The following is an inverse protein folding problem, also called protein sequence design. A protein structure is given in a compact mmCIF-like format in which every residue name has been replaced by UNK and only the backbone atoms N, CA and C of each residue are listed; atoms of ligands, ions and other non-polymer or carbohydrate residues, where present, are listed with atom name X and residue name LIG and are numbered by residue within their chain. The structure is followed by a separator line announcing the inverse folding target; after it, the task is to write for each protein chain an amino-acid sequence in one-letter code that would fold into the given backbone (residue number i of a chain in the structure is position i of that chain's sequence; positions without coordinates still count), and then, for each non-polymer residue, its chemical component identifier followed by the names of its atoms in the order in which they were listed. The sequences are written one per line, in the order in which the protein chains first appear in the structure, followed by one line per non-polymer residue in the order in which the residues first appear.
data_IF_886107910506
#
_entry.id   IF_886107910506
#
_cell.length_a   1.000
_cell.length_b   1.000
_cell.length_c   1.000
_cell.angle_alpha   90.00
_cell.angle_beta   90.00
_cell.angle_gamma   90.00
#
_symmetry.space_group_name_H-M   'P 1'
#
loop_
_entity.id
_entity.type
_entity.pdbx_description
1 polymer ?
#
# COMPACT_ATOMS: atom_id res chain seq x y z
N UNK A 1 8.56 -12.38 -15.64
CA UNK A 1 8.29 -10.87 -15.30
C UNK A 1 6.81 -9.88 -15.33
N UNK A 2 6.06 -10.98 -15.79
CA UNK A 2 4.59 -10.66 -16.04
C UNK A 2 3.85 -10.33 -15.16
N UNK A 3 4.04 -11.51 -13.97
CA UNK A 3 3.82 -11.21 -12.68
C UNK A 3 3.86 -9.97 -11.91
N UNK A 4 4.99 -9.94 -12.06
CA UNK A 4 5.70 -8.49 -11.64
C UNK A 4 5.22 -7.12 -11.67
N UNK A 5 4.96 -7.10 -13.37
CA UNK A 5 4.36 -5.69 -13.53
C UNK A 5 3.36 -5.92 -13.15
N UNK A 6 2.33 -6.88 -13.29
CA UNK A 6 0.99 -6.65 -12.74
C UNK A 6 0.86 -6.74 -11.31
N UNK A 7 1.71 -7.10 -10.37
CA UNK A 7 1.53 -6.71 -8.94
C UNK A 7 1.92 -5.17 -8.59
N UNK A 8 3.32 -4.86 -9.54
CA UNK A 8 3.68 -2.98 -9.58
C UNK A 8 1.96 -2.46 -9.70
N UNK A 9 1.69 -2.68 -11.00
CA UNK A 9 0.89 -2.38 -11.69
C UNK A 9 -0.64 -1.74 -10.25
N UNK A 10 -0.80 -2.73 -9.54
CA UNK A 10 -1.78 -3.24 -8.78
C UNK A 10 -1.78 -2.67 -7.10
N UNK A 11 -0.11 -2.37 -7.37
CA UNK A 11 0.02 -2.00 -5.95
C UNK A 11 0.47 -0.42 -5.52
N UNK A 12 1.30 -0.09 -6.61
CA UNK A 12 1.14 1.18 -6.92
C UNK A 12 1.02 1.81 -7.58
N UNK A 13 -0.90 2.12 -8.53
CA UNK A 13 -0.79 2.72 -8.85
C UNK A 13 -1.69 3.87 -8.33
N UNK A 14 -2.39 3.58 -7.46
CA UNK A 14 -3.01 4.45 -6.78
C UNK A 14 -1.92 4.95 -5.43
N UNK A 15 -2.23 5.82 -4.73
CA UNK A 15 -1.36 6.78 -3.98
C UNK A 15 -0.87 7.63 -3.81
N UNK A 16 -1.05 9.18 -2.85
CA UNK A 16 -1.32 10.20 -2.79
C UNK A 16 -2.62 10.63 -2.06
N UNK A 17 -3.11 9.89 -1.42
CA UNK A 17 -4.26 10.00 -0.41
C UNK A 17 -4.70 11.46 -0.40
N UNK A 18 -3.17 12.13 0.50
CA UNK A 18 -3.06 13.27 0.72
C UNK A 18 -3.11 14.32 -0.38
N UNK A 19 -3.65 13.85 -1.44
CA UNK A 19 -3.36 14.79 -2.21
C UNK A 19 -5.15 15.46 -3.19
N UNK A 20 -5.78 14.40 -2.82
CA UNK A 20 -6.91 14.36 -3.44
C UNK A 20 -7.76 15.83 -3.21
N UNK A 21 -7.85 16.69 -4.27
CA UNK A 21 -8.98 17.48 -4.32
C UNK A 21 -10.29 17.40 -3.77
N UNK A 22 -10.69 18.54 -2.53
CA UNK A 22 -12.01 18.31 -1.67
C UNK A 22 -12.70 19.17 -2.97
N UNK A 23 -13.50 17.74 -3.40
CA UNK A 23 -14.37 17.86 -4.38
C UNK A 23 -15.57 18.99 -3.72
N UNK A 24 -16.44 18.65 -2.53
CA UNK A 24 -17.04 19.31 -1.89
C UNK A 24 -16.77 20.89 -1.61
N UNK A 25 -15.44 21.38 -1.03
CA UNK A 25 -15.36 22.92 -1.35
C UNK A 25 -15.08 23.39 -2.80
N UNK A 26 -14.61 22.37 -3.42
CA UNK A 26 -14.95 23.32 -4.73
C UNK A 26 -16.72 23.50 -5.70
N UNK A 27 -16.85 22.35 -5.02
CA UNK A 27 -18.56 22.62 -5.64
C UNK A 27 -19.09 23.83 -4.52
N UNK A 28 -18.67 24.01 -3.45
CA UNK A 28 -19.68 24.93 -2.70
C UNK A 28 -18.75 26.61 -2.73
N UNK A 29 -17.41 26.74 -3.94
CA UNK A 29 -16.91 28.00 -4.50
C UNK A 29 -17.65 27.79 -5.60
N UNK A 30 -18.08 27.14 -6.40
CA UNK A 30 -18.80 27.23 -7.73
C UNK A 30 -20.11 27.72 -7.37
N UNK A 31 -20.87 26.88 -6.36
CA UNK A 31 -22.08 27.74 -6.37
C UNK A 31 -22.46 28.69 -5.50
N UNK A 32 -21.37 29.59 -5.10
CA UNK A 32 -21.36 31.00 -4.76
C UNK A 32 -20.73 31.20 -5.20
N UNK A 33 -20.18 31.07 -6.75
CA UNK A 33 -19.92 31.94 -7.61
C UNK A 33 -21.00 32.26 -8.88
N UNK A 34 -21.61 31.58 -9.31
CA UNK A 34 -22.98 31.32 -9.61
C UNK A 34 -24.13 32.62 -8.98
N UNK A 35 -24.24 32.27 -7.70
CA UNK A 35 -25.01 32.78 -6.93
C UNK A 35 -24.82 34.43 -6.46
N UNK A 36 -22.95 34.61 -6.56
CA UNK A 36 -22.53 35.80 -7.06
C UNK A 36 -23.10 36.47 -7.85
N UNK A 37 -22.28 35.95 -9.14
CA UNK A 37 -22.24 36.62 -10.19
C UNK A 37 -23.55 36.65 -11.17
N UNK A 38 -24.56 35.87 -11.05
CA UNK A 38 -25.61 35.54 -11.69
C UNK A 38 -27.14 37.05 -10.60
N UNK A 39 -27.46 36.33 -9.66
CA UNK A 39 -28.45 37.68 -8.91
C UNK A 39 -27.72 38.38 -8.01
N UNK A 40 -26.78 37.55 -7.56
CA UNK A 40 -26.01 39.10 -6.49
C UNK A 40 -25.75 40.02 -6.83
N UNK A 41 -25.01 39.82 -7.79
CA UNK A 41 -24.56 41.25 -8.41
C UNK A 41 -25.55 41.90 -8.81
N UNK A 42 -26.70 41.28 -9.92
CA UNK A 42 -27.69 41.97 -10.35
C UNK A 42 -28.78 42.78 -9.61
N UNK A 43 -28.52 42.02 -8.28
CA UNK A 43 -29.31 42.72 -7.26
C UNK A 43 -28.66 43.94 -6.53
N UNK A 44 -27.86 43.77 -6.08
CA UNK A 44 -26.74 45.15 -5.74
C UNK A 44 -26.74 46.25 -6.88
N UNK A 45 -26.41 46.09 -7.34
CA UNK A 45 -26.06 46.72 -8.81
C UNK A 45 -27.51 47.34 -9.06
N UNK A 46 -28.28 46.69 -9.38
CA UNK A 46 -29.91 47.90 -9.63
C UNK A 46 -30.11 48.08 -7.96
N UNK A 47 -29.79 47.94 -7.33
CA UNK A 47 -30.28 48.57 -5.89
C UNK A 47 -29.58 50.12 -5.84
N UNK A 48 -28.25 49.65 -6.44
CA UNK A 48 -27.22 51.61 -6.63
C UNK A 48 -26.89 52.08 -7.59
N UNK A 49 -28.60 51.60 -8.60
CA UNK A 49 -28.12 52.12 -9.69
C UNK A 49 -26.97 52.01 -11.18
N UNK A 50 -26.57 51.07 -10.80
CA UNK A 50 -25.24 50.71 -11.78
C UNK A 50 -25.03 49.57 -12.47
N UNK A 51 -26.62 49.61 -12.97
CA UNK A 51 -26.61 48.35 -13.89
C UNK A 51 -25.77 48.29 -15.12
N UNK A 52 -25.02 49.48 -15.76
CA UNK A 52 -24.44 49.56 -16.69
C UNK A 52 -22.87 49.18 -16.32
N UNK A 53 -22.66 48.93 -15.38
CA UNK A 53 -21.10 48.01 -15.00
C UNK A 53 -21.79 46.73 -14.65
N UNK A 54 -22.79 46.27 -14.91
CA UNK A 54 -22.44 44.40 -14.43
C UNK A 54 -21.90 43.67 -15.24
N UNK A 55 -21.63 43.98 -16.37
CA UNK A 55 -20.60 42.94 -17.14
C UNK A 55 -19.21 43.14 -16.59
N UNK A 56 -18.69 44.41 -16.36
CA UNK A 56 -17.63 44.66 -15.79
C UNK A 56 -16.93 44.27 -14.47
N UNK A 57 -18.23 44.11 -13.45
CA UNK A 57 -18.31 43.25 -12.27
C UNK A 57 -18.61 41.78 -12.40
N UNK A 58 -19.22 41.08 -13.35
CA UNK A 58 -19.25 39.73 -13.59
C UNK A 58 -17.90 39.39 -13.71
N UNK A 59 -16.99 39.96 -15.27
CA UNK A 59 -15.36 39.95 -15.05
C UNK A 59 -14.49 40.04 -14.11
N UNK A 60 -14.68 40.74 -13.51
CA UNK A 60 -13.91 41.00 -12.21
C UNK A 60 -14.06 39.51 -11.15
N UNK A 61 -15.46 39.28 -10.86
CA UNK A 61 -15.73 38.07 -9.90
C UNK A 61 -15.15 36.98 -10.79
N UNK A 62 -15.32 36.91 -11.87
CA UNK A 62 -15.07 35.25 -12.51
C UNK A 62 -13.35 35.17 -12.10
N UNK A 63 -12.74 36.48 -12.55
CA UNK A 63 -11.37 36.44 -12.22
C UNK A 63 -10.66 36.24 -10.62
N UNK A 64 -11.45 36.72 -9.55
CA UNK A 64 -11.30 36.44 -8.29
C UNK A 64 -11.59 35.02 -8.15
N UNK A 65 -12.25 34.28 -8.43
CA UNK A 65 -13.30 33.30 -8.28
C UNK A 65 -12.19 32.35 -8.75
N UNK A 66 -11.57 32.52 -9.99
CA UNK A 66 -10.60 31.53 -11.18
C UNK A 66 -9.49 31.48 -9.58
N UNK A 67 -8.87 32.97 -8.91
CA UNK A 67 -7.59 33.16 -8.10
C UNK A 67 -7.92 32.18 -7.45
N UNK A 68 -9.41 32.18 -6.51
CA UNK A 68 -9.56 30.94 -5.58
C UNK A 68 -9.65 29.97 -5.78
N UNK A 69 -9.69 29.53 -6.57
CA UNK A 69 -10.10 27.71 -7.14
C UNK A 69 -8.61 27.41 -7.73
N UNK A 70 -7.86 28.64 -8.20
CA UNK A 70 -6.27 28.11 -8.45
C UNK A 70 -5.35 28.33 -7.02
N UNK A 71 -5.55 28.56 -6.36
CA UNK A 71 -5.07 28.78 -4.90
C UNK A 71 -5.46 27.44 -3.66
N UNK A 72 -7.06 27.24 -3.99
CA UNK A 72 -7.13 26.30 -3.62
C UNK A 72 -6.76 24.79 -4.17
N UNK A 73 -5.87 24.80 -5.71
CA UNK A 73 -5.82 23.35 -6.14
C UNK A 73 -3.95 23.95 -5.99
N UNK A 74 -3.07 24.72 -5.53
CA UNK A 74 -1.67 24.62 -5.63
C UNK A 74 -1.64 23.38 -4.49
N UNK A 75 -2.00 22.99 -3.17
CA UNK A 75 -1.49 21.76 -2.55
C UNK A 75 -1.71 20.22 -3.56
N UNK A 76 -2.94 20.12 -4.16
CA UNK A 76 -2.78 18.94 -4.76
C UNK A 76 -1.95 18.99 -6.11
N UNK A 77 -1.33 19.65 -6.90
CA UNK A 77 -1.16 19.36 -8.37
C UNK A 77 0.59 19.41 -7.72
N UNK A 78 1.15 18.43 -8.69
CA UNK A 78 2.46 17.94 -8.67
C UNK A 78 3.40 18.96 -9.30
N UNK A 79 4.22 19.03 -8.97
CA UNK A 79 5.21 20.22 -9.87
C UNK A 79 6.74 19.71 -10.25
N UNK A 80 6.80 18.42 -9.58
CA UNK A 80 8.20 17.71 -10.32
C UNK A 80 7.61 16.21 -10.12
N UNK A 81 8.36 15.51 -10.60
CA UNK A 81 8.20 13.90 -10.45
C UNK A 81 8.09 13.33 -9.17
N UNK A 82 6.95 12.63 -8.83
CA UNK A 82 6.40 11.60 -7.83
C UNK A 82 6.52 10.19 -7.82
N UNK A 83 6.74 9.97 -6.81
CA UNK A 83 6.96 8.25 -6.64
C UNK A 83 6.03 7.43 -5.91
N UNK A 84 5.10 6.35 -5.77
CA UNK A 84 4.37 5.48 -5.31
C UNK A 84 5.39 4.50 -5.03
N UNK A 85 5.50 4.00 -3.85
CA UNK A 85 5.99 2.37 -3.63
C UNK A 85 5.39 1.96 -2.54
N UNK A 86 5.36 0.59 -2.72
CA UNK A 86 5.11 -1.03 -2.13
C UNK A 86 6.43 -1.63 -1.64
N UNK A 87 6.59 -1.85 -0.04
CA UNK A 87 7.84 -2.08 -0.06
C UNK A 87 7.12 -3.61 1.18
N UNK A 88 8.07 -4.70 1.24
CA UNK A 88 7.83 -5.73 2.09
C UNK A 88 9.53 -5.95 2.51
N UNK A 89 9.86 -5.53 4.11
CA UNK A 89 10.86 -6.26 4.74
C UNK A 89 10.62 -7.53 5.46
N UNK A 90 11.82 -8.61 4.78
CA UNK A 90 11.52 -9.72 5.47
C UNK A 90 12.82 -9.83 6.56
N UNK A 91 12.03 -9.97 7.96
CA UNK A 91 13.45 -9.68 8.78
C UNK A 91 13.79 -11.36 9.47
N UNK A 92 15.10 -11.15 9.39
CA UNK A 92 15.85 -12.03 10.23
C UNK A 92 16.45 -11.74 11.33
N UNK A 93 17.43 -12.65 11.97
CA UNK A 93 17.85 -12.13 13.47
C UNK A 93 18.66 -10.78 13.23
N UNK A 94 19.84 -10.99 11.92
CA UNK A 94 20.68 -9.94 11.71
C UNK A 94 20.73 -8.55 10.12
N UNK A 95 19.33 -9.49 9.35
CA UNK A 95 18.98 -9.35 8.31
C UNK A 95 18.12 -9.07 8.34
N UNK A 96 17.14 -7.89 7.48
CA UNK A 96 16.05 -8.03 5.90
C UNK A 96 16.39 -8.18 5.08
N UNK A 97 15.75 -8.52 4.43
CA UNK A 97 15.29 -8.60 2.69
C UNK A 97 14.34 -7.46 2.50
N UNK A 98 14.67 -6.88 1.69
CA UNK A 98 13.52 -5.94 1.18
C UNK A 98 13.19 -6.51 -0.55
N UNK A 99 12.22 -5.95 -0.61
CA UNK A 99 11.27 -5.61 -1.82
C UNK A 99 10.80 -5.31 -1.87
N UNK A 100 10.84 -4.05 -2.95
CA UNK A 100 10.22 -3.14 -3.07
C UNK A 100 9.63 -3.08 -4.51
N UNK A 101 8.03 -2.53 -5.21
CA UNK A 101 7.64 -1.91 -6.31
C UNK A 101 7.61 -0.36 -5.90
N UNK A 102 8.28 -0.18 -7.16
CA UNK A 102 8.13 1.59 -7.64
C UNK A 102 8.12 1.62 -8.36
N UNK A 103 6.75 2.94 -8.46
CA UNK A 103 6.12 3.83 -9.72
C UNK A 103 6.44 5.04 -9.74
N UNK A 104 7.50 5.31 -10.57
CA UNK A 104 7.88 6.81 -10.94
C UNK A 104 7.00 7.52 -11.70
N UNK A 105 6.30 8.97 -11.80
CA UNK A 105 5.44 9.74 -12.48
C UNK A 105 6.24 11.07 -12.86
N UNK A 106 5.70 11.56 -13.96
CA UNK A 106 6.06 13.12 -13.90
C UNK A 106 4.58 14.05 -14.21
N UNK A 107 4.31 14.97 -13.75
CA UNK A 107 2.92 15.70 -13.99
C UNK A 107 3.80 16.08 -15.63
N UNK A 108 4.58 16.08 -16.48
CA UNK A 108 4.45 17.03 -17.81
C UNK A 108 5.11 15.59 -18.17
N UNK A 109 5.20 15.84 -19.55
CA UNK A 109 6.06 15.23 -20.78
C UNK A 109 7.71 15.44 -21.05
N UNK A 110 8.88 16.30 -19.87
CA UNK A 110 10.03 15.51 -19.79
C UNK A 110 10.59 14.59 -19.43
N UNK A 111 11.46 14.63 -19.58
CA UNK A 111 12.58 13.48 -18.89
C UNK A 111 12.83 13.80 -17.24
N UNK A 112 12.94 12.60 -16.49
CA UNK A 112 13.35 12.55 -15.58
C UNK A 112 14.96 11.39 -14.85
N UNK A 113 15.35 11.88 -13.92
CA UNK A 113 16.19 11.11 -13.93
C UNK A 113 16.20 10.85 -12.47
N UNK A 114 16.17 9.78 -11.60
CA UNK A 114 16.31 9.60 -9.99
C UNK A 114 17.54 8.41 -9.53
N UNK A 115 18.22 8.97 -8.61
CA UNK A 115 19.06 8.06 -7.98
C UNK A 115 18.57 7.44 -7.09
N UNK A 116 19.30 6.06 -6.82
CA UNK A 116 18.76 4.93 -5.88
C UNK A 116 20.31 4.54 -5.21
N UNK A 117 20.10 4.39 -3.99
CA UNK A 117 21.26 4.25 -2.78
C UNK A 117 21.95 2.65 -4.26
N UNK A 118 23.26 2.81 -4.01
CA UNK A 118 24.31 1.58 -4.95
C UNK A 118 23.62 0.40 -4.18
N UNK A 119 22.88 -0.01 -3.45
CA UNK A 119 22.76 -1.07 -2.70
C UNK A 119 21.69 -2.10 -3.57
N UNK A 120 20.85 -1.38 -4.14
CA UNK A 120 19.62 -1.72 -4.48
C UNK A 120 19.82 -2.20 -6.06
N UNK A 121 19.39 -3.58 -6.41
CA UNK A 121 19.30 -3.95 -7.80
C UNK A 121 17.88 -3.74 -8.08
N UNK A 122 18.61 -3.01 -9.23
CA UNK A 122 16.93 -2.49 -9.75
C UNK A 122 16.71 -3.30 -10.88
N UNK A 123 15.38 -3.29 -11.52
CA UNK A 123 14.79 -3.96 -12.63
C UNK A 123 13.62 -3.25 -13.30
N UNK A 124 13.70 -2.76 -14.38
CA UNK A 124 12.46 -2.18 -14.71
C UNK A 124 11.34 -3.50 -15.08
N UNK A 125 10.02 -2.45 -15.09
CA UNK A 125 9.05 -3.76 -15.35
C UNK A 125 8.07 -3.43 -16.59
N UNK A 126 8.87 -3.90 -17.38
CA UNK A 126 7.58 -3.81 -18.55
C UNK A 126 6.76 -5.00 -18.80
N UNK A 127 5.49 -4.35 -19.66
CA UNK A 127 4.26 -5.20 -20.23
C UNK A 127 5.11 -6.21 -21.22
N UNK A 128 4.59 -6.92 -20.82
CA UNK A 128 4.82 -8.23 -21.56
C UNK A 128 3.72 -8.22 -23.38
N UNK A 129 4.48 -8.35 -24.30
CA UNK A 129 3.55 -8.38 -25.93
C UNK A 129 2.93 -9.20 -25.90
N UNK A 130 2.79 -10.40 -25.04
CA UNK A 130 2.05 -11.75 -25.55
C UNK A 130 0.47 -11.09 -25.71
N UNK A 131 0.05 -10.37 -25.30
CA UNK A 131 -1.38 -10.38 -25.12
C UNK A 131 -1.74 -8.81 -25.85
N UNK A 132 -0.50 -8.08 -26.32
CA UNK A 132 -0.84 -6.46 -26.98
C UNK A 132 -0.77 -6.92 -28.53
N UNK A 133 -1.27 -7.64 -29.14
CA UNK A 133 -1.03 -7.46 -30.89
C UNK A 133 -1.43 -6.53 -31.55
N UNK A 134 -0.40 -5.08 -30.29
CA UNK A 134 -0.12 -3.96 -31.59
C UNK A 134 0.79 -4.37 -32.20
N UNK A 135 0.59 -4.43 -33.58
CA UNK A 135 1.34 -4.16 -35.21
C UNK A 135 2.62 -3.54 -34.95
N UNK A 136 3.73 -4.11 -34.58
CA UNK A 136 5.31 -3.68 -34.49
C UNK A 136 5.18 -1.89 -35.57
N UNK A 137 4.65 -1.77 -36.35
CA UNK A 137 4.23 -0.88 -37.64
C UNK A 137 4.20 0.33 -37.22
N UNK A 138 3.45 0.34 -35.68
CA UNK A 138 3.21 1.96 -35.15
C UNK A 138 4.27 2.89 -34.50
N UNK A 139 4.70 2.06 -34.25
CA UNK A 139 6.47 2.72 -33.19
C UNK A 139 6.88 4.01 -34.33
N UNK A 140 6.79 4.82 -34.38
CA UNK A 140 7.52 5.73 -35.13
C UNK A 140 9.06 5.48 -34.93
N UNK A 141 9.99 5.12 -35.45
CA UNK A 141 11.81 5.45 -34.99
C UNK A 141 11.61 6.50 -34.04
N UNK A 142 12.01 6.93 -32.76
CA UNK A 142 12.08 8.14 -32.18
C UNK A 142 11.24 8.39 -30.76
N UNK A 143 9.57 8.19 -30.76
CA UNK A 143 8.92 8.00 -30.06
C UNK A 143 8.74 6.89 -29.05
N UNK A 144 9.47 6.17 -29.13
CA UNK A 144 9.43 5.12 -27.48
C UNK A 144 9.99 6.06 -26.36
N UNK A 145 9.21 6.04 -25.04
CA UNK A 145 10.22 5.90 -23.86
C UNK A 145 11.23 5.06 -23.54
N UNK A 146 12.03 5.38 -23.75
CA UNK A 146 13.23 4.75 -23.46
C UNK A 146 14.34 4.91 -22.03
N UNK A 147 14.03 4.47 -21.18
CA UNK A 147 14.07 3.55 -19.71
C UNK A 147 15.79 3.11 -19.76
N UNK A 148 16.29 4.16 -18.88
CA UNK A 148 17.88 3.39 -19.24
C UNK A 148 18.72 3.70 -17.50
N UNK A 149 19.16 2.34 -17.04
CA UNK A 149 19.85 1.81 -15.88
C UNK A 149 20.91 1.92 -16.09
N UNK A 150 21.79 2.69 -14.98
CA UNK A 150 23.29 3.04 -14.80
C UNK A 150 23.71 3.21 -13.47
N UNK A 151 24.60 2.18 -13.60
CA UNK A 151 24.99 1.72 -11.91
C UNK A 151 26.83 1.79 -12.16
N UNK A 152 26.93 2.94 -10.85
CA UNK A 152 27.73 3.84 -10.44
C UNK A 152 28.13 3.37 -9.07
N UNK A 153 28.25 5.03 -8.52
CA UNK A 153 28.38 4.83 -6.86
C UNK A 153 26.77 5.39 -6.26
N UNK A 154 26.34 5.20 -7.32
CA UNK A 154 24.61 5.27 -7.53
C UNK A 154 23.58 5.09 -8.45
N UNK A 155 22.64 4.17 -8.66
CA UNK A 155 22.22 3.49 -9.41
C UNK A 155 21.36 4.90 -9.70
N UNK A 156 21.18 5.53 -11.40
CA UNK A 156 20.81 6.02 -11.96
C UNK A 156 19.45 5.78 -12.82
N UNK A 157 18.12 5.90 -12.93
CA UNK A 157 16.93 5.34 -13.22
C UNK A 157 17.05 6.76 -14.40
N UNK A 158 16.89 6.61 -15.36
CA UNK A 158 16.75 8.20 -16.44
C UNK A 158 15.77 7.27 -17.68
N UNK A 159 14.75 8.29 -18.11
CA UNK A 159 13.59 7.64 -18.50
C UNK A 159 13.10 8.98 -19.37
N UNK A 160 13.10 8.80 -20.90
CA UNK A 160 13.08 10.13 -21.67
C UNK A 160 11.87 9.72 -22.77
N UNK A 161 11.10 10.89 -23.39
CA UNK A 161 10.07 10.79 -24.22
C UNK A 161 8.98 10.73 -23.45
N UNK A 162 8.72 10.52 -22.29
CA UNK A 162 7.51 10.30 -21.16
C UNK A 162 6.94 11.10 -21.88
N UNK A 163 4.99 10.54 -20.98
CA UNK A 163 3.75 11.23 -21.42
C UNK A 163 3.42 11.65 -20.41
N UNK A 164 2.88 12.72 -19.81
CA UNK A 164 1.94 13.49 -18.56
C UNK A 164 1.82 12.08 -18.35
N UNK A 165 2.14 12.20 -16.57
CA UNK A 165 1.01 11.21 -15.85
C UNK A 165 1.42 9.18 -16.22
N UNK A 166 2.38 9.21 -17.17
CA UNK A 166 3.30 8.05 -17.49
C UNK A 166 3.59 6.93 -16.18
N UNK A 167 2.75 6.05 -16.59
CA UNK A 167 3.47 5.20 -14.98
C UNK A 167 4.69 4.48 -15.95
N UNK A 168 6.01 4.39 -14.55
CA UNK A 168 7.33 3.91 -15.18
C UNK A 168 7.32 3.17 -13.58
N UNK A 169 7.02 1.63 -13.95
CA UNK A 169 7.38 0.59 -12.85
C UNK A 169 8.54 -0.68 -12.59
N UNK A 170 9.17 -0.38 -11.55
CA UNK A 170 10.26 -0.85 -10.99
C UNK A 170 10.72 -1.89 -9.97
N UNK A 171 11.26 -3.12 -10.03
CA UNK A 171 11.47 -3.36 -9.19
C UNK A 171 12.62 -3.52 -8.44
N UNK A 172 12.76 -3.22 -7.32
CA UNK A 172 13.62 -2.78 -6.63
C UNK A 172 14.04 -4.27 -5.13
N UNK A 173 15.53 -4.67 -5.15
CA UNK A 173 15.73 -5.92 -4.22
C UNK A 173 16.99 -5.24 -3.58
N UNK A 174 17.09 -5.57 -2.06
CA UNK A 174 18.20 -4.91 -1.57
C UNK A 174 18.26 -5.92 0.00
N UNK A 175 19.33 -6.27 0.31
CA UNK A 175 19.32 -6.48 1.95
C UNK A 175 20.08 -5.54 2.68
N UNK A 176 19.27 -5.39 3.51
CA UNK A 176 19.38 -4.61 5.14
C UNK A 176 19.89 -5.19 6.43
N UNK A 177 21.02 -4.88 6.83
CA UNK A 177 21.95 -5.23 8.20
C UNK A 177 20.80 -4.60 9.41
N UNK A 178 20.44 -5.26 10.23
CA UNK A 178 19.87 -5.36 11.10
C UNK A 178 20.35 -5.29 12.66
N UNK A 179 20.61 -4.00 13.73
CA UNK A 179 20.66 -4.54 14.72
C UNK A 179 19.79 -5.19 15.56
N UNK A 180 20.47 -6.57 15.88
CA UNK A 180 19.89 -7.47 16.51
C UNK A 180 19.36 -7.03 17.64
N UNK A 181 19.59 -6.10 18.75
CA UNK A 181 18.54 -5.48 19.69
C UNK A 181 17.29 -5.25 19.40
N UNK A 182 16.97 -4.73 17.79
CA UNK A 182 15.63 -3.86 17.67
C UNK A 182 15.28 -4.74 16.63
N UNK A 183 14.53 -5.22 16.66
CA UNK A 183 13.30 -6.02 15.68
C UNK A 183 11.73 -6.65 16.57
N UNK A 184 11.40 -7.14 15.72
CA UNK A 184 10.23 -8.04 16.44
C UNK A 184 10.90 -9.30 17.50
N UNK A 185 10.58 -9.62 18.66
CA UNK A 185 10.95 -10.63 19.39
C UNK A 185 9.60 -11.31 19.44
N UNK A 186 9.58 -12.47 19.62
CA UNK A 186 8.54 -13.68 19.91
C UNK A 186 8.85 -14.58 20.46
N UNK A 187 7.90 -15.24 21.34
CA UNK A 187 8.15 -16.49 22.08
C UNK A 187 6.81 -17.20 21.89
N UNK A 188 6.54 -18.07 21.08
CA UNK A 188 4.80 -18.67 20.82
C UNK A 188 4.84 -20.16 20.97
N UNK A 189 3.51 -20.25 21.89
CA UNK A 189 3.27 -21.95 21.59
C UNK A 189 2.03 -22.15 21.05
N UNK A 190 2.07 -22.95 20.01
CA UNK A 190 0.57 -23.56 19.28
C UNK A 190 0.60 -24.37 19.72
N UNK A 191 -1.14 -24.50 20.65
CA UNK A 191 -1.48 -26.20 20.98
C UNK A 191 -3.03 -26.18 20.66
N UNK A 192 -3.42 -27.10 19.98
CA UNK A 192 -5.08 -27.23 19.69
C UNK A 192 -5.64 -26.50 19.23
N UNK A 193 -5.44 -25.55 17.93
CA UNK A 193 -6.15 -24.60 17.20
C UNK A 193 -5.45 -22.85 18.08
N UNK A 194 -5.52 -22.76 19.58
CA UNK A 194 -4.33 -21.41 20.54
C UNK A 194 -3.09 -21.40 20.38
N UNK A 195 -2.74 -19.93 20.77
CA UNK A 195 -1.77 -19.40 21.05
C UNK A 195 -1.84 -19.12 22.04
N UNK A 196 -0.54 -19.47 22.24
CA UNK A 196 -0.53 -18.74 23.92
C UNK A 196 1.56 -18.08 23.64
N UNK A 197 1.84 -16.87 24.71
CA UNK A 197 3.18 -16.50 24.68
C UNK A 197 3.28 -15.40 24.42
N UNK A 198 4.02 -14.63 23.68
CA UNK A 198 4.26 -13.52 23.45
C UNK A 198 4.74 -12.48 22.04
N UNK A 199 4.52 -11.69 22.19
CA UNK A 199 5.03 -10.84 20.45
C UNK A 199 5.52 -8.99 21.49
N UNK A 200 6.68 -8.96 20.70
CA UNK A 200 7.26 -7.48 21.48
C UNK A 200 7.44 -7.21 19.72
N UNK A 201 7.13 -6.03 19.98
CA UNK A 201 7.65 -4.41 18.89
C UNK A 201 8.77 -4.13 19.37
N UNK A 202 10.02 -4.57 19.02
CA UNK A 202 11.45 -3.72 19.73
C UNK A 202 11.45 -2.81 18.55
N UNK A 203 10.85 -2.25 17.82
CA UNK A 203 11.28 -1.29 16.50
C UNK A 203 10.70 0.10 17.79
N UNK A 204 11.61 1.37 16.92
CA UNK A 204 11.56 2.85 17.80
C UNK A 204 9.98 3.49 17.29
N UNK A 205 9.25 2.43 16.87
CA UNK A 205 8.03 3.13 15.95
C UNK A 205 6.44 2.36 15.85
N UNK A 206 5.43 2.56 16.28
CA UNK A 206 3.96 1.70 16.37
C UNK A 206 4.11 0.94 15.05
N UNK A 207 4.01 -0.45 14.73
CA UNK A 207 3.56 -1.19 14.31
C UNK A 207 1.74 -1.41 13.67
N UNK A 208 1.29 -1.29 12.81
CA UNK A 208 -0.03 -1.11 12.19
C UNK A 208 -0.66 -2.47 11.83
N UNK A 209 -2.22 -2.75 12.22
CA UNK A 209 -2.80 -3.57 11.43
C UNK A 209 -2.04 -5.05 11.55
N UNK A 210 -1.34 -5.41 12.58
CA UNK A 210 -0.46 -6.35 13.25
C UNK A 210 -1.08 -7.42 13.08
N UNK A 211 -0.44 -8.74 12.65
CA UNK A 211 -1.22 -10.25 12.71
C UNK A 211 -0.27 -11.36 12.19
N UNK A 212 -0.39 -11.86 13.24
CA UNK A 212 -0.23 -14.04 13.43
C UNK A 212 -0.68 -14.65 12.40
N UNK A 213 0.35 -15.00 11.19
CA UNK A 213 -0.12 -16.11 10.29
C UNK A 213 0.53 -17.56 10.97
N UNK A 214 -0.69 -18.27 10.83
CA UNK A 214 0.01 -19.85 11.25
C UNK A 214 -0.98 -20.59 10.36
N UNK A 215 -0.56 -21.42 9.76
CA UNK A 215 -0.86 -22.68 8.74
C UNK A 215 -2.17 -22.37 8.21
N UNK A 216 -2.62 -21.16 7.49
CA UNK A 216 -4.02 -21.13 7.25
C UNK A 216 -5.22 -20.67 7.89
N UNK A 217 -4.76 -19.92 8.83
CA UNK A 217 -4.89 -19.52 10.24
C UNK A 217 -4.53 -17.82 10.74
N UNK A 218 -5.64 -16.87 11.35
CA UNK A 218 -4.54 -16.21 11.57
C UNK A 218 -5.13 -15.01 13.10
N UNK A 219 -4.37 -14.63 13.49
CA UNK A 219 -4.69 -13.81 14.93
C UNK A 219 -4.31 -12.48 14.58
N UNK A 220 -5.31 -11.58 14.30
CA UNK A 220 -5.08 -10.19 14.60
C UNK A 220 -4.92 -9.73 15.98
N UNK A 221 -3.88 -8.63 15.47
CA UNK A 221 -3.21 -7.86 16.96
C UNK A 221 -3.55 -6.95 16.97
N UNK A 222 -3.64 -6.53 16.16
CA UNK A 222 -3.91 -4.55 16.34
C UNK A 222 -2.16 -4.05 16.00
N UNK A 223 -2.74 -2.71 16.63
CA UNK A 223 -1.52 -1.53 16.88
C UNK A 223 -0.68 -1.96 18.08
N UNK A 224 0.72 -2.23 17.76
CA UNK A 224 1.92 -2.45 18.20
C UNK A 224 2.28 -1.41 18.85
N UNK A 225 2.71 -0.57 19.75
CA UNK A 225 3.63 0.41 20.32
C UNK A 225 4.85 0.32 20.45
N UNK A 226 5.97 1.17 20.42
CA UNK A 226 7.29 0.54 20.27
C UNK A 226 7.71 0.51 22.01
N UNK A 227 8.14 -0.55 21.98
CA UNK A 227 7.96 -1.62 23.26
C UNK A 227 7.12 -2.11 23.57
N UNK A 228 6.36 -2.42 23.12
CA UNK A 228 4.82 -3.19 23.52
C UNK A 228 5.19 -4.49 23.50
N UNK A 229 5.10 -5.16 24.91
CA UNK A 229 4.80 -6.26 24.93
C UNK A 229 3.35 -6.97 24.99
N UNK A 230 2.89 -7.71 23.89
CA UNK A 230 1.40 -7.97 23.67
C UNK A 230 1.53 -9.73 24.25
N UNK A 231 0.90 -9.90 25.34
CA UNK A 231 0.86 -11.36 25.88
C UNK A 231 0.04 -11.98 25.20
N UNK A 232 -0.57 -13.32 24.87
CA UNK A 232 -1.14 -14.11 24.39
C UNK A 232 -1.45 -15.25 25.64
N UNK A 233 -3.10 -15.46 25.57
CA UNK A 233 -3.23 -16.48 26.33
C UNK A 233 -4.41 -17.50 26.14
N UNK A 234 -4.28 -18.50 25.61
CA UNK A 234 -4.83 -20.01 24.79
C UNK A 234 -6.22 -19.06 23.72
N UNK A 235 -5.40 -17.56 23.07
CA UNK A 235 -6.07 -16.72 22.12
C UNK A 235 -6.27 -18.15 20.54
N UNK A 236 -7.18 -18.12 20.31
CA UNK A 236 -8.31 -18.67 19.58
C UNK A 236 -7.58 -18.35 18.32
N UNK A 237 -7.44 -19.03 17.04
CA UNK A 237 -6.74 -19.03 15.54
C UNK A 237 -8.33 -19.07 14.76
N UNK A 238 -8.37 -17.87 14.01
CA UNK A 238 -9.06 -17.67 13.08
C UNK A 238 -8.91 -18.27 11.61
N UNK A 239 -9.73 -19.46 11.31
CA UNK A 239 -9.21 -20.00 10.27
C UNK A 239 -9.95 -19.43 9.01
N UNK A 240 -9.32 -19.00 8.12
CA UNK A 240 -10.12 -18.60 6.81
C UNK A 240 -10.05 -19.21 5.47
N UNK A 241 -11.15 -18.35 4.49
CA UNK A 241 -11.14 -19.77 3.32
C UNK A 241 -10.18 -19.82 2.36
N UNK A 242 -9.53 -20.63 1.90
CA UNK A 242 -7.92 -20.33 1.40
C UNK A 242 -8.75 -19.97 -0.35
N UNK A 243 -7.82 -18.89 -0.83
CA UNK A 243 -8.34 -18.14 -1.83
C UNK A 243 -9.15 -16.97 -1.92
N UNK A 244 -9.55 -16.37 -0.80
CA UNK A 244 -10.10 -15.41 -0.41
C UNK A 244 -9.26 -14.16 0.47
N UNK A 245 -7.91 -14.02 -0.33
CA UNK A 245 -6.98 -13.32 0.82
C UNK A 245 -7.52 -11.94 1.19
N UNK A 246 -8.13 -11.67 0.23
CA UNK A 246 -9.16 -9.68 0.05
C UNK A 246 -10.24 -9.71 1.23
N UNK A 247 -10.75 -10.69 2.04
CA UNK A 247 -11.76 -10.77 2.48
C UNK A 247 -10.66 -10.68 4.25
N UNK A 248 -9.50 -11.48 4.30
CA UNK A 248 -8.83 -11.19 5.64
C UNK A 248 -7.77 -10.42 5.54
N UNK A 249 -7.32 -9.23 4.66
CA UNK A 249 -6.96 -8.41 4.64
C UNK A 249 -7.85 -7.49 5.04
N UNK A 250 -9.07 -7.10 4.44
CA UNK A 250 -10.17 -6.12 4.38
C UNK A 250 -10.27 -6.40 6.05
N UNK A 251 -10.71 -7.84 6.81
CA UNK A 251 -11.11 -7.56 8.27
C UNK A 251 -9.89 -7.07 8.84
N UNK A 252 -8.48 -7.52 9.13
CA UNK A 252 -7.22 -7.02 9.44
C UNK A 252 -6.93 -5.45 9.15
N UNK A 253 -7.69 -4.92 8.41
CA UNK A 253 -7.38 -3.35 7.87
C UNK A 253 -8.18 -2.52 8.96
N UNK A 254 -9.47 -3.35 8.57
CA UNK A 254 -11.33 -2.43 9.12
C UNK A 254 -10.87 -2.69 11.18
N UNK A 255 -10.04 -3.85 11.50
CA UNK A 255 -10.27 -3.69 13.00
C UNK A 255 -9.72 -3.24 13.61
N UNK A 256 -8.43 -2.05 13.12
CA UNK A 256 -7.98 -1.21 13.64
C UNK A 256 -8.51 0.40 13.13
N UNK A 257 -9.39 -0.06 12.69
CA UNK A 257 -10.42 1.51 11.66
C UNK A 257 -11.61 1.61 13.01
N UNK A 258 -11.39 3.36 13.01
CA UNK A 258 -13.00 3.84 13.21
C UNK A 258 -13.31 4.37 11.38
N UNK A 259 -14.57 4.15 11.87
CA UNK A 259 -15.49 4.43 10.40
C UNK A 259 -15.31 5.92 10.72
N UNK A 260 -14.31 6.38 9.57
CA UNK A 260 -14.22 7.41 8.99
C UNK A 260 -15.12 8.12 8.22
N UNK A 261 -15.70 9.29 8.21
CA UNK A 261 -16.40 10.01 6.98
C UNK A 261 -14.92 10.67 6.18
N UNK A 262 -14.09 10.66 6.07
CA UNK A 262 -12.41 10.84 5.65
C UNK A 262 -12.61 10.14 4.15
N UNK A 263 -12.61 10.24 3.30
CA UNK A 263 -12.60 10.05 1.63
C UNK A 263 -10.88 9.96 1.74
N UNK A 264 -9.81 10.12 2.35
CA UNK A 264 -8.25 9.69 2.36
C UNK A 264 -8.13 9.29 3.03
N UNK A 265 -8.32 8.61 4.16
CA UNK A 265 -8.75 7.71 4.85
C UNK A 265 -9.13 6.27 4.39
N UNK A 266 -10.26 6.50 3.84
CA UNK A 266 -10.91 5.00 3.06
C UNK A 266 -10.23 5.05 2.05
N UNK A 267 -9.38 5.87 0.90
CA UNK A 267 -8.41 5.76 0.42
C UNK A 267 -7.31 4.45 0.61
N UNK A 268 -6.56 5.16 1.91
CA UNK A 268 -5.59 4.76 2.27
C UNK A 268 -6.06 3.05 2.76
N UNK A 269 -7.11 3.06 3.70
CA UNK A 269 -7.56 1.47 4.29
C UNK A 269 -8.13 0.67 2.94
N UNK A 270 -7.96 1.04 1.70
CA UNK A 270 -8.23 0.35 0.57
C UNK A 270 -6.92 -0.19 -0.06
N UNK A 271 -5.98 0.70 0.26
CA UNK A 271 -4.60 0.74 -0.01
C UNK A 271 -3.84 -0.54 0.64
N UNK A 272 -3.90 -0.42 1.93
CA UNK A 272 -3.63 -0.91 3.19
C UNK A 272 -4.21 -2.87 2.64
N UNK A 273 -5.38 -2.40 2.46
CA UNK A 273 -6.38 -3.83 2.55
C UNK A 273 -5.76 -4.53 0.77
N UNK A 274 -5.35 -3.99 -0.15
CA UNK A 274 -4.91 -4.53 -1.26
C UNK A 274 -3.34 -5.22 -1.27
N UNK A 275 -2.83 -4.23 -0.69
CA UNK A 275 -1.18 -4.56 -0.69
C UNK A 275 -1.24 -5.79 0.73
N UNK A 276 -1.85 -5.83 1.64
CA UNK A 276 -2.10 -7.12 2.88
C UNK A 276 -2.96 -8.51 1.67
N UNK A 277 -3.40 -7.77 0.53
CA UNK A 277 -4.01 -8.95 -0.28
C UNK A 277 -3.02 -9.80 -0.74
N UNK A 278 -2.16 -8.68 -1.58
CA UNK A 278 -1.16 -9.12 -2.20
C UNK A 278 0.28 -10.04 -1.21
N UNK A 279 0.15 -9.50 -0.03
CA UNK A 279 1.26 -10.03 0.86
C UNK A 279 1.02 -11.56 1.34
N UNK A 280 -0.38 -11.50 1.37
CA UNK A 280 -1.10 -12.79 2.02
C UNK A 280 -0.75 -14.15 0.56
N UNK A 281 -1.39 -13.30 -0.35
CA UNK A 281 -1.49 -14.60 -1.50
C UNK A 281 0.02 -14.77 -1.68
N UNK A 282 0.97 -14.12 -1.68
CA UNK A 282 2.35 -14.33 -2.29
C UNK A 282 3.01 -15.11 -0.82
N UNK A 283 3.10 -14.82 0.10
CA UNK A 283 3.66 -15.27 1.45
C UNK A 283 2.92 -17.18 1.93
N UNK A 284 1.60 -16.78 1.92
CA UNK A 284 0.74 -17.84 2.45
C UNK A 284 -0.35 -18.30 1.31
N UNK A 285 0.39 -18.22 0.22
CA UNK A 285 -0.44 -19.33 -1.33
C UNK A 285 -0.55 -20.95 -0.56
N UNK A 286 -1.45 -21.41 -1.30
CA UNK A 286 -2.04 -22.56 -0.47
C UNK A 286 -1.36 -23.50 0.32
N UNK A 287 -0.31 -23.78 0.47
CA UNK A 287 0.19 -24.57 1.40
C UNK A 287 1.81 -24.21 2.39
N UNK A 288 1.24 -22.69 2.76
CA UNK A 288 2.78 -21.91 3.49
C UNK A 288 2.57 -22.97 4.58
N UNK A 289 3.76 -23.54 5.19
CA UNK A 289 3.90 -24.18 6.29
C UNK A 289 4.45 -23.37 7.45
N UNK A 290 4.59 -22.01 6.68
CA UNK A 290 5.49 -21.08 7.80
C UNK A 290 4.52 -20.34 8.85
N UNK A 291 4.68 -20.79 10.25
CA UNK A 291 4.12 -18.99 11.14
C UNK A 291 4.65 -17.99 10.68
N UNK A 292 4.53 -17.25 10.83
CA UNK A 292 4.59 -15.23 10.02
C UNK A 292 3.81 -14.04 11.00
N UNK A 293 4.70 -13.19 11.68
CA UNK A 293 4.38 -12.39 11.89
C UNK A 293 4.58 -11.16 10.39
N UNK A 294 3.38 -10.35 10.90
CA UNK A 294 3.27 -9.11 9.84
C UNK A 294 2.76 -7.93 10.42
N UNK A 295 3.15 -6.56 9.92
CA UNK A 295 2.43 -5.07 10.17
C UNK A 295 2.78 -4.32 9.34
N UNK A 296 2.23 -3.38 9.24
CA UNK A 296 2.16 -2.30 8.42
C UNK A 296 3.06 -1.10 9.18
N UNK A 297 4.26 -0.56 8.83
CA UNK A 297 5.36 0.16 9.86
C UNK A 297 5.58 1.73 8.65
N UNK A 298 5.95 2.70 9.64
CA UNK A 298 6.33 3.77 8.55
C UNK A 298 7.15 3.71 7.70
N UNK A 299 7.28 4.49 6.69
CA UNK A 299 7.86 4.78 5.83
C UNK A 299 9.36 4.87 5.79
N UNK A 300 9.84 5.42 7.17
CA UNK A 300 11.21 5.83 7.37
C UNK A 300 11.48 5.05 7.97
N UNK A 301 10.98 3.88 8.41
CA UNK A 301 11.38 3.28 10.06
C UNK A 301 12.69 2.59 9.68
N UNK A 302 13.21 1.58 9.05
CA UNK A 302 14.20 0.93 8.83
C UNK A 302 15.31 1.52 7.46
N UNK A 303 14.29 2.28 7.20
CA UNK A 303 15.40 2.89 5.94
C UNK A 303 14.19 4.35 5.47
N UNK A 304 15.29 5.03 4.22
CA UNK A 304 14.93 6.67 3.65
C UNK A 304 14.15 5.72 2.51
N UNK A 305 13.17 6.94 1.92
CA UNK A 305 12.69 6.54 0.54
C UNK A 305 13.51 6.75 -0.39
N UNK A 306 13.10 5.16 -1.48
CA UNK A 306 14.06 4.49 -2.13
C UNK A 306 14.87 5.56 -3.35
N UNK A 307 13.74 6.45 -3.43
CA UNK A 307 14.02 7.27 -5.22
C UNK A 307 14.43 8.82 -4.81
N UNK A 308 14.87 9.26 -3.65
CA UNK A 308 15.24 10.35 -3.46
C UNK A 308 14.50 11.42 -4.63
N UNK A 309 13.21 10.98 -4.50
CA UNK A 309 12.34 12.09 -5.27
C UNK A 309 11.79 12.97 -4.32
N UNK A 310 11.21 14.05 -4.18
CA UNK A 310 10.75 15.12 -4.14
C UNK A 310 9.54 14.89 -2.94
N UNK A 311 8.62 14.36 -3.65
CA UNK A 311 7.42 13.78 -3.10
C UNK A 311 7.18 12.13 -3.37
N UNK A 312 7.14 11.34 -2.67
CA UNK A 312 6.71 9.83 -2.91
C UNK A 312 5.93 9.65 -1.57
N UNK A 313 5.25 8.63 -1.65
CA UNK A 313 4.32 7.95 -1.04
C UNK A 313 3.98 6.49 -0.95
N UNK A 314 3.93 5.36 0.15
CA UNK A 314 3.78 4.46 0.07
C UNK A 314 3.56 3.91 1.05
N UNK A 315 3.36 2.04 0.78
CA UNK A 315 3.24 1.52 2.60
C UNK A 315 4.13 0.43 2.34
N UNK A 316 4.85 0.11 3.86
CA UNK A 316 5.30 -0.72 4.22
C UNK A 316 5.11 -1.78 5.06
N UNK A 317 5.09 -3.72 4.37
CA UNK A 317 4.94 -4.20 5.13
C UNK A 317 6.54 -5.10 5.90
N UNK A 318 6.07 -4.79 7.30
CA UNK A 318 7.38 -6.18 8.00
C UNK A 318 6.64 -7.04 8.21
N UNK A 319 7.68 -8.18 8.10
CA UNK A 319 7.43 -9.62 8.19
C UNK A 319 8.39 -10.15 9.00
N UNK A 320 7.93 -11.32 9.69
CA UNK A 320 9.09 -12.07 9.97
C UNK A 320 8.37 -13.68 10.24
N UNK A 321 9.62 -14.59 10.26
CA UNK A 321 9.37 -16.00 10.29
C UNK A 321 9.35 -16.19 11.65
N UNK A 322 8.28 -16.75 12.13
CA UNK A 322 8.34 -16.91 14.10
C UNK A 322 8.70 -18.49 14.03
N UNK A 323 9.48 -18.59 15.13
CA UNK A 323 9.73 -19.95 15.89
C UNK A 323 8.63 -20.32 17.16
N UNK A 324 8.06 -20.83 16.11
CA UNK A 324 6.84 -21.72 17.00
C UNK A 324 6.67 -22.95 17.59
N UNK A 325 6.70 -22.94 19.38
CA UNK A 325 6.41 -24.09 19.81
C UNK A 325 5.34 -25.33 20.15
N UNK A 326 5.06 -26.27 19.36
CA UNK A 326 4.25 -27.26 19.43
C UNK A 326 4.26 -28.22 20.96
N UNK A 327 5.12 -27.95 21.63
CA UNK A 327 4.89 -28.41 23.32
C UNK A 327 4.17 -27.96 24.00
N UNK A 328 3.37 -28.52 24.82
CA UNK A 328 2.34 -27.91 25.66
C UNK A 328 2.44 -29.40 26.45
N UNK A 329 2.87 -28.94 28.12
CA UNK A 329 2.68 -29.32 29.29
C UNK A 329 3.83 -30.69 29.37
N UNK A 330 5.04 -30.91 28.18
CA UNK A 330 5.55 -32.10 28.19
C UNK A 330 4.56 -32.91 27.03
N UNK A 331 3.50 -32.44 26.22
CA UNK A 331 3.00 -32.96 25.07
C UNK A 331 3.43 -32.53 23.71
N UNK A 332 4.34 -33.43 23.06
CA UNK A 332 4.85 -32.45 21.73
C UNK A 332 3.79 -33.28 20.46
N UNK A 333 3.63 -32.11 19.68
CA UNK A 333 3.15 -32.96 18.66
C UNK A 333 3.84 -33.45 17.58
N UNK A 334 4.15 -34.74 17.38
CA UNK A 334 5.36 -35.65 16.81
C UNK A 334 5.00 -35.26 15.19
N UNK A 335 4.18 -34.99 14.51
CA UNK A 335 3.90 -34.42 12.86
C UNK A 335 4.30 -32.79 12.18
N UNK A 336 4.66 -32.04 13.40
CA UNK A 336 4.61 -30.54 13.23
C UNK A 336 2.88 -30.76 13.37
N UNK A 337 2.83 -29.07 13.08
CA UNK A 337 1.62 -28.47 13.34
C UNK A 337 0.21 -28.77 12.75
N UNK A 338 0.05 -30.25 13.10
CA UNK A 338 -1.58 -30.49 12.35
C UNK A 338 -2.49 -29.53 13.19
N UNK A 339 -2.70 -28.23 12.53
CA UNK A 339 -3.71 -27.71 13.09
C UNK A 339 -5.28 -28.72 12.35
N UNK A 340 -6.36 -28.97 13.42
CA UNK A 340 -7.45 -29.78 12.65
C UNK A 340 -8.04 -28.02 12.22
N UNK A 341 -8.17 -28.08 10.61
CA UNK A 341 -9.03 -26.89 10.34
C UNK A 341 -10.13 -26.85 11.21
N UNK A 342 -10.66 -26.00 12.16
CA UNK A 342 -12.06 -25.51 12.47
C UNK A 342 -13.26 -24.87 11.65
N UNK A 343 -13.82 -25.86 11.03
CA UNK A 343 -15.03 -25.42 10.17
C UNK A 343 -15.86 -24.75 10.28
N UNK A 344 -15.79 -23.50 10.80
CA UNK A 344 -16.64 -22.40 11.52
C UNK A 344 -17.57 -22.61 10.51
N UNK A 345 -18.88 -23.25 10.37
CA UNK A 345 -20.19 -23.19 9.50
C UNK A 345 -20.60 -21.63 9.89
N UNK A 346 -20.10 -20.89 9.61
CA UNK A 346 -20.78 -19.61 9.26
C UNK A 346 -21.19 -19.55 7.98
N UNK A 347 -22.41 -18.79 7.43
CA UNK A 347 -22.63 -19.03 6.53
C UNK A 347 -22.52 -18.00 5.16
N UNK A 348 -21.31 -18.18 5.04
CA UNK A 348 -20.26 -17.81 3.93
C UNK A 348 -20.50 -19.13 3.13
N UNK A 349 -21.01 -19.10 1.53
CA UNK A 349 -21.49 -19.80 0.90
C UNK A 349 -19.59 -20.61 0.74
N UNK A 350 -19.70 -21.78 0.74
CA UNK A 350 -18.94 -22.73 0.30
C UNK A 350 -18.51 -22.55 -1.07
N UNK A 351 -17.78 -21.69 -1.98
CA UNK A 351 -17.16 -21.63 -3.26
C UNK A 351 -16.17 -23.01 -3.36
N UNK A 352 -17.37 -24.27 -4.55
CA UNK A 352 -16.88 -25.19 -4.75
C UNK A 352 -15.62 -25.74 -4.63
N UNK A 353 -15.44 -26.76 -4.18
CA UNK A 353 -14.22 -28.43 -4.13
C UNK A 353 -12.90 -28.08 -4.25
N UNK A 354 -12.72 -26.40 -3.82
CA UNK A 354 -11.34 -26.32 -3.74
C UNK A 354 -11.05 -25.90 -2.16
N UNK A 355 -10.14 -27.35 -1.67
CA UNK A 355 -9.55 -27.48 -0.78
C UNK A 355 -10.40 -27.93 0.06
N UNK A 356 -11.08 -29.06 0.46
CA UNK A 356 -10.92 -30.02 2.05
C UNK A 356 -9.38 -30.08 1.43
N UNK A 357 -8.37 -29.48 2.99
CA UNK A 357 -7.42 -30.36 3.52
C UNK A 357 -8.09 -31.23 4.33
N UNK A 358 -7.91 -32.53 3.73
CA UNK A 358 -8.16 -33.75 4.19
C UNK A 358 -7.04 -33.81 5.32
N UNK A 359 -7.66 -33.84 6.54
CA UNK A 359 -6.61 -34.41 7.58
C UNK A 359 -7.20 -35.54 7.64
N UNK A 360 -6.00 -36.84 7.54
CA UNK A 360 -6.38 -38.13 7.60
C UNK A 360 -6.97 -38.48 9.21
N UNK A 361 -8.09 -38.63 9.54
CA UNK A 361 -8.90 -39.52 10.60
C UNK A 361 -8.00 -40.63 10.68
N UNK A 362 -7.71 -40.64 11.91
CA UNK A 362 -6.32 -42.02 12.74
C UNK A 362 -7.60 -42.92 12.29
#
# INVERSE_FOLDING_TARGET
QDTDYWNAQNLVTGGNADRIPNVAAYTIVVILYIGLAGPGLYLILRKRQLGRYYGLAVVITSLVSCGVIYMMGTGTRFTREFSTYAAVLDLDVHTAEETTYLNIRTPDSRSFSVSLEPEYEVRALTRSSRYDEVPAAEFKAGSRPSTSLSFGEETVIRSTANKAFESHFFRLDRQVQMDGDRGLRSSLEVFDGKVSGYVENGFPFALENAALFFYGQVLPLGSLEPGEVRWLQDEELFVWPVGMPYLVAGDLVEADGTETDDESEAIRTSERSGFYSYFINRYFGTFSTQARFSAFGPAGGLRDNPSHVGQSDGLVIYTAALNVSNEKNGLVYENGLKLKPRMTTGSGMAYGNSMMIYGDEP
#
